data_IF_376702006957
#
_entry.id   IF_376702006957
#
_cell.length_a   1.000
_cell.length_b   1.000
_cell.length_c   1.000
_cell.angle_alpha   90.00
_cell.angle_beta   90.00
_cell.angle_gamma   90.00
#
_symmetry.space_group_name_H-M   'P 1'
#
loop_
_entity.id
_entity.type
_entity.pdbx_description
1 polymer ?
#
# COMPACT_ATOMS: atom_id res chain seq x y z
N UNK A 1 -0.59 13.26 -15.59
CA UNK A 1 -2.49 12.99 -15.48
C UNK A 1 -2.13 12.23 -14.13
N UNK A 2 -3.60 12.04 -13.31
CA UNK A 2 -3.87 11.45 -11.63
C UNK A 2 -3.84 9.97 -11.97
N UNK A 3 -3.35 8.81 -11.39
CA UNK A 3 -3.44 7.60 -11.15
C UNK A 3 -4.31 7.07 -10.28
N UNK A 4 -5.18 6.25 -10.09
CA UNK A 4 -5.95 5.51 -9.20
C UNK A 4 -5.20 5.06 -8.28
N UNK A 5 -5.50 4.93 -6.71
CA UNK A 5 -4.92 4.44 -5.82
C UNK A 5 -5.84 3.21 -5.10
N UNK A 6 -5.49 2.25 -4.81
CA UNK A 6 -6.39 1.24 -3.81
C UNK A 6 -5.01 1.02 -2.68
N UNK A 7 -5.75 1.43 -1.63
CA UNK A 7 -5.09 1.07 -0.01
C UNK A 7 -5.62 -0.08 0.56
N UNK A 8 -4.93 -1.04 0.31
CA UNK A 8 -5.32 -2.42 0.80
C UNK A 8 -4.55 -3.36 1.90
N UNK A 9 -5.74 -3.01 3.29
CA UNK A 9 -4.83 -3.44 4.62
C UNK A 9 -5.56 -4.63 5.50
N UNK A 10 -4.92 -5.33 6.14
CA UNK A 10 -5.47 -6.06 7.13
C UNK A 10 -5.70 -5.33 8.98
N UNK A 11 -5.88 -6.60 9.55
CA UNK A 11 -5.89 -6.09 10.92
C UNK A 11 -6.13 -4.77 11.31
N UNK A 12 -5.73 -4.31 12.10
CA UNK A 12 -6.55 -2.85 12.84
C UNK A 12 -5.39 -1.74 12.73
N UNK A 13 -5.22 -1.48 11.08
CA UNK A 13 -4.10 -0.60 10.65
C UNK A 13 -5.26 0.24 9.75
N UNK A 14 -6.87 0.58 10.41
CA UNK A 14 -8.09 1.52 9.41
C UNK A 14 -7.53 2.75 9.85
N UNK A 15 -7.26 3.41 11.23
CA UNK A 15 -6.98 4.43 11.17
C UNK A 15 -5.56 5.02 10.13
N UNK A 16 -4.60 3.89 9.85
CA UNK A 16 -3.34 4.74 9.43
C UNK A 16 -3.90 4.58 7.65
N UNK A 17 -4.91 3.37 7.16
CA UNK A 17 -4.78 3.37 6.15
C UNK A 17 -6.08 4.48 5.55
N UNK A 18 -7.08 4.91 6.33
CA UNK A 18 -7.33 6.35 5.82
C UNK A 18 -7.00 7.30 6.07
N UNK A 19 -5.67 7.50 6.72
CA UNK A 19 -5.18 8.66 6.72
C UNK A 19 -3.92 8.48 5.27
N UNK A 20 -3.82 7.41 5.05
CA UNK A 20 -2.78 6.93 4.12
C UNK A 20 -3.92 7.69 2.55
N UNK A 21 -4.92 6.82 2.74
CA UNK A 21 -5.99 7.24 1.93
C UNK A 21 -6.80 8.41 1.45
N UNK A 22 -6.80 9.29 2.48
CA UNK A 22 -7.04 11.02 2.77
C UNK A 22 -5.71 11.72 2.15
N UNK A 23 -4.69 11.15 2.10
CA UNK A 23 -3.47 11.93 1.77
C UNK A 23 -3.14 11.97 0.33
N UNK A 24 -3.14 10.08 0.01
CA UNK A 24 -3.44 10.19 -1.67
C UNK A 24 -4.56 10.58 -2.51
N UNK A 25 -5.54 11.27 -1.62
CA UNK A 25 -6.63 11.74 -2.58
C UNK A 25 -6.62 12.87 -3.09
N UNK A 26 -5.39 14.18 -2.35
CA UNK A 26 -4.73 15.42 -2.68
C UNK A 26 -4.34 15.41 -4.07
N UNK A 27 -3.71 14.07 -4.45
CA UNK A 27 -3.03 14.17 -5.56
C UNK A 27 -3.48 12.78 -6.73
N UNK A 28 -4.19 11.52 -6.01
CA UNK A 28 -4.81 10.76 -7.02
C UNK A 28 -5.88 11.13 -8.14
N UNK A 29 -6.57 10.32 -8.87
CA UNK A 29 -7.84 10.68 -9.31
C UNK A 29 -8.68 10.39 -8.78
N UNK A 30 -8.99 8.98 -8.16
CA UNK A 30 -9.18 8.21 -7.12
C UNK A 30 -8.70 7.37 -6.07
N UNK A 31 -9.58 7.56 -5.17
CA UNK A 31 -8.75 6.38 -4.03
C UNK A 31 -9.79 5.47 -3.77
N UNK A 32 -9.45 4.39 -2.95
CA UNK A 32 -10.31 3.27 -2.45
C UNK A 32 -9.72 2.76 -1.39
N UNK A 33 -10.25 2.61 -0.30
CA UNK A 33 -9.72 1.89 1.17
C UNK A 33 -10.53 0.50 1.52
N UNK A 34 -9.49 -0.36 1.08
CA UNK A 34 -10.40 -1.42 1.44
C UNK A 34 -9.32 -2.71 2.18
N UNK A 35 -10.31 -3.19 2.67
CA UNK A 35 -9.61 -4.76 3.87
C UNK A 35 -9.58 -5.80 3.27
N UNK A 36 -8.88 -6.67 3.61
CA UNK A 36 -8.81 -7.94 2.99
C UNK A 36 -9.73 -8.35 4.55
N UNK A 37 -10.77 -9.45 3.66
CA UNK A 37 -11.17 -10.47 4.15
C UNK A 37 -10.44 -11.62 4.43
N UNK A 38 -11.02 -12.19 5.25
CA UNK A 38 -10.81 -13.86 5.50
C UNK A 38 -11.85 -14.70 4.62
N UNK A 39 -13.24 -14.09 4.70
CA UNK A 39 -14.39 -14.73 3.68
C UNK A 39 -14.26 -14.47 2.46
N UNK A 40 -14.36 -15.72 1.23
CA UNK A 40 -13.74 -15.46 -0.14
C UNK A 40 -14.69 -15.00 -0.50
N UNK A 41 -16.59 -15.15 0.18
CA UNK A 41 -17.74 -14.64 -0.16
C UNK A 41 -18.06 -13.26 0.03
N UNK A 42 -17.29 -12.44 1.16
CA UNK A 42 -17.52 -10.90 1.43
C UNK A 42 -17.98 -9.82 0.02
N UNK A 43 -19.54 -10.69 -0.20
CA UNK A 43 -19.49 -9.53 -0.81
C UNK A 43 -19.73 -7.90 0.14
N UNK A 44 -19.19 -6.59 -0.93
CA UNK A 44 -19.35 -5.60 -0.38
C UNK A 44 -20.56 -4.87 0.16
N UNK A 45 -21.28 -5.39 0.93
CA UNK A 45 -22.42 -5.07 1.09
C UNK A 45 -22.84 -3.94 2.57
N UNK A 46 -21.97 -3.95 3.47
CA UNK A 46 -21.45 -3.05 4.85
C UNK A 46 -20.79 -2.02 4.84
N UNK A 47 -20.54 -1.00 5.68
CA UNK A 47 -19.63 0.37 5.88
C UNK A 47 -18.21 -0.01 5.22
N UNK A 48 -17.89 -1.44 5.36
CA UNK A 48 -16.63 -1.88 5.09
C UNK A 48 -16.75 -2.65 3.67
N UNK A 49 -15.35 -1.95 2.79
CA UNK A 49 -15.48 -2.33 1.23
C UNK A 49 -14.42 -3.51 1.46
N UNK A 50 -14.71 -4.76 1.28
CA UNK A 50 -13.46 -5.43 0.78
C UNK A 50 -12.50 -5.59 -0.65
N UNK A 51 -11.35 -5.58 -0.62
CA UNK A 51 -10.72 -5.70 -1.23
C UNK A 51 -10.78 -7.17 -2.35
N UNK A 52 -10.68 -6.83 -3.51
CA UNK A 52 -10.87 -8.10 -5.27
C UNK A 52 -9.84 -7.74 -6.10
N UNK A 53 -9.80 -8.46 -6.66
CA UNK A 53 -9.15 -8.92 -7.87
C UNK A 53 -9.16 -7.39 -8.96
N UNK A 54 -10.44 -7.40 -9.22
CA UNK A 54 -10.80 -5.94 -10.09
C UNK A 54 -10.21 -4.77 -9.48
N UNK A 55 -9.85 -4.45 -7.80
CA UNK A 55 -9.39 -3.41 -7.57
C UNK A 55 -8.11 -3.30 -7.62
N UNK A 56 -7.13 -4.18 -7.91
CA UNK A 56 -6.11 -4.35 -8.36
C UNK A 56 -5.71 -4.13 -9.99
N UNK A 57 -6.79 -4.52 -10.60
CA UNK A 57 -6.46 -4.32 -11.44
C UNK A 57 -6.88 -2.90 -12.21
N UNK A 58 -8.09 -2.08 -11.09
CA UNK A 58 -8.28 -0.74 -11.52
C UNK A 58 -7.37 0.60 -11.18
N UNK A 59 -6.58 0.27 -10.11
CA UNK A 59 -5.29 0.59 -9.57
C UNK A 59 -4.24 1.11 -10.54
N UNK A 60 -4.17 2.02 -10.89
CA UNK A 60 -2.45 2.45 -10.95
C UNK A 60 -1.51 2.46 -10.28
N UNK A 61 -1.73 2.54 -8.57
CA UNK A 61 -0.90 2.82 -7.10
C UNK A 61 -1.52 1.63 -6.18
N UNK A 62 -0.76 1.04 -5.48
CA UNK A 62 -1.14 -0.09 -4.64
C UNK A 62 -0.71 0.03 -3.04
N UNK A 63 -0.78 0.60 -2.04
CA UNK A 63 -0.47 0.49 -1.10
C UNK A 63 -1.23 -0.74 -0.09
N UNK A 64 0.02 -1.78 0.31
CA UNK A 64 -0.55 -2.47 1.49
C UNK A 64 -0.03 -2.63 2.86
N UNK A 65 -1.26 -2.26 3.36
CA UNK A 65 -0.78 -2.36 5.12
C UNK A 65 -1.06 -3.82 5.45
N UNK A 66 -0.15 -3.88 6.55
CA UNK A 66 -0.26 -5.22 7.69
C UNK A 66 0.28 -4.92 8.62
N UNK A 67 0.02 -5.50 9.72
CA UNK A 67 0.47 -5.53 10.90
C UNK A 67 1.35 -6.94 11.07
N UNK A 68 2.45 -6.40 11.82
CA UNK A 68 3.73 -7.44 12.09
C UNK A 68 3.41 -8.31 12.90
N UNK A 69 3.23 -10.22 12.90
CA UNK A 69 3.09 -10.63 13.93
C UNK A 69 4.07 -11.52 13.89
N UNK A 70 4.94 -12.13 15.29
CA UNK A 70 5.98 -13.20 15.57
C UNK A 70 6.86 -13.11 14.04
N UNK A 71 7.29 -12.02 13.82
CA UNK A 71 8.24 -11.09 12.99
C UNK A 71 8.18 -11.36 11.30
N UNK A 72 6.71 -11.60 11.18
CA UNK A 72 6.32 -11.89 9.69
C UNK A 72 4.56 -10.71 9.30
N UNK A 73 4.79 -11.08 8.39
CA UNK A 73 3.45 -9.98 7.64
C UNK A 73 1.88 -11.14 7.74
N UNK A 74 0.91 -9.90 8.32
CA UNK A 74 0.18 -11.06 8.83
C UNK A 74 -0.24 -12.17 7.29
N UNK A 75 -0.61 -13.58 7.64
CA UNK A 75 -0.99 -14.31 6.96
C UNK A 75 -2.10 -14.44 5.69
N UNK A 76 -3.23 -13.56 6.20
CA UNK A 76 -4.06 -13.42 5.27
C UNK A 76 -4.13 -12.19 4.27
N UNK A 77 -3.17 -11.34 4.42
CA UNK A 77 -2.65 -10.58 3.59
C UNK A 77 -1.80 -11.30 2.14
N UNK A 78 -1.03 -12.56 2.64
CA UNK A 78 -0.36 -13.07 1.97
C UNK A 78 -1.23 -14.02 0.98
N UNK A 79 -2.26 -14.51 2.02
CA UNK A 79 -3.12 -15.40 1.21
C UNK A 79 -3.52 -14.58 -0.37
N UNK A 80 -4.00 -13.07 0.41
CA UNK A 80 -4.74 -12.17 -0.56
C UNK A 80 -3.40 -12.33 -2.20
N UNK A 81 -2.44 -11.59 -1.51
CA UNK A 81 -1.18 -11.44 -3.02
C UNK A 81 -1.29 -13.01 -3.22
N UNK A 82 -0.93 -14.07 -3.04
CA UNK A 82 -1.06 -15.38 -3.35
C UNK A 82 -2.26 -15.47 -4.82
N UNK A 83 -3.54 -15.06 -4.09
CA UNK A 83 -4.37 -15.48 -5.05
C UNK A 83 -4.31 -14.46 -6.30
N UNK A 84 -3.82 -13.25 -6.11
CA UNK A 84 -3.42 -12.72 -7.78
C UNK A 84 -2.56 -13.04 -8.92
N UNK A 85 -2.18 -14.50 -9.00
CA UNK A 85 -1.69 -15.14 -9.71
C UNK A 85 -2.42 -14.71 -11.34
N UNK A 86 -3.55 -15.08 -11.68
CA UNK A 86 -4.40 -14.59 -12.74
C UNK A 86 -4.09 -13.88 -13.39
N UNK A 87 -3.72 -12.45 -12.74
CA UNK A 87 -3.47 -10.98 -12.70
C UNK A 87 -1.59 -10.89 -13.09
N UNK A 88 -0.75 -11.39 -12.58
CA UNK A 88 0.01 -10.94 -12.75
C UNK A 88 0.77 -11.87 -13.94
N UNK A 89 0.26 -13.34 -14.15
CA UNK A 89 0.44 -14.24 -15.00
C UNK A 89 -0.03 -13.52 -16.51
N UNK A 90 -0.77 -12.75 -16.06
CA UNK A 90 -1.19 -12.35 -18.05
C UNK A 90 -0.64 -10.76 -17.75
N UNK A 91 0.03 -10.13 -17.17
CA UNK A 91 1.05 -8.69 -17.06
C UNK A 91 0.14 -7.49 -16.64
N UNK A 92 -1.20 -7.83 -15.96
CA UNK A 92 -2.09 -7.14 -16.24
C UNK A 92 -1.64 -5.92 -14.86
N UNK A 93 -0.55 -6.33 -14.07
CA UNK A 93 0.42 -6.09 -12.59
C UNK A 93 1.31 -5.27 -12.83
N UNK A 94 2.14 -5.38 -14.47
CA UNK A 94 3.22 -4.41 -14.43
C UNK A 94 3.30 -3.20 -14.59
N UNK A 95 4.65 -2.84 -14.30
CA UNK A 95 4.32 -0.93 -14.40
C UNK A 95 3.36 -0.77 -13.35
N UNK A 96 2.69 -1.24 -12.39
CA UNK A 96 2.52 -0.94 -11.52
C UNK A 96 2.64 -0.17 -10.12
N UNK A 97 2.82 0.83 -9.75
CA UNK A 97 4.07 1.97 -8.49
C UNK A 97 2.80 1.01 -7.07
N UNK A 98 3.79 0.32 -6.16
CA UNK A 98 3.46 -0.18 -5.23
C UNK A 98 4.33 0.19 -4.17
N UNK A 99 3.60 0.35 -2.88
CA UNK A 99 4.16 0.44 -1.47
C UNK A 99 3.54 -0.88 -0.25
N UNK A 100 4.12 -0.41 0.58
CA UNK A 100 3.96 -1.23 2.20
C UNK A 100 4.23 -0.69 2.86
N UNK A 101 3.24 -0.70 3.84
CA UNK A 101 2.90 0.03 5.20
C UNK A 101 3.15 -0.93 6.21
N UNK A 102 3.28 -0.64 8.03
CA UNK A 102 2.65 -1.64 8.85
C UNK A 102 2.69 -0.65 10.16
N UNK A 103 2.35 -1.45 11.17
CA UNK A 103 1.81 -0.57 12.42
C UNK A 103 3.08 -0.40 13.04
N UNK A 104 3.97 -1.08 12.65
CA UNK A 104 5.22 -1.01 13.50
C UNK A 104 6.08 0.22 12.94
N UNK A 105 6.71 0.74 13.78
CA UNK A 105 8.04 2.22 13.94
C UNK A 105 8.88 1.08 12.41
N UNK A 106 9.15 2.09 11.33
CA UNK A 106 10.13 1.43 10.54
C UNK A 106 11.68 1.30 10.78
N UNK A 107 12.15 1.81 11.65
CA UNK A 107 13.14 1.70 12.57
C UNK A 107 13.25 0.19 13.13
N UNK A 108 11.69 -0.21 14.01
CA UNK A 108 11.99 -1.75 14.57
C UNK A 108 11.64 -2.97 13.82
N UNK A 109 10.98 -2.47 12.15
CA UNK A 109 10.91 -3.85 11.60
C UNK A 109 11.86 -3.67 10.62
N UNK A 110 13.12 -4.93 10.84
CA UNK A 110 13.80 -4.96 9.55
C UNK A 110 13.02 -5.21 8.54
N UNK A 111 13.34 -4.57 7.70
CA UNK A 111 13.03 -5.05 6.04
C UNK A 111 12.85 -5.97 5.61
N UNK A 112 13.62 -6.94 6.47
CA UNK A 112 13.51 -8.56 5.97
C UNK A 112 12.20 -9.02 6.23
N UNK A 113 11.41 -8.24 7.26
CA UNK A 113 10.34 -9.10 7.95
C UNK A 113 9.46 -8.74 6.82
N UNK A 114 9.74 -7.59 5.49
CA UNK A 114 8.45 -7.70 4.29
C UNK A 114 9.05 -8.13 3.09
N UNK A 115 10.31 -8.77 2.87
CA UNK A 115 10.99 -9.58 2.17
C UNK A 115 10.02 -10.69 1.18
N UNK A 116 8.77 -11.35 2.06
CA UNK A 116 7.81 -11.89 1.06
C UNK A 116 6.90 -11.22 0.49
N UNK A 117 6.42 -10.23 1.03
CA UNK A 117 5.68 -9.25 0.17
C UNK A 117 6.53 -8.69 -0.81
N UNK A 118 7.59 -8.44 -0.77
CA UNK A 118 8.34 -7.45 -1.85
C UNK A 118 8.63 -8.92 -3.11
N UNK A 119 9.22 -9.61 -2.42
CA UNK A 119 9.23 -11.02 -3.75
C UNK A 119 7.97 -11.09 -4.23
N UNK A 120 6.93 -11.82 -4.05
CA UNK A 120 5.67 -11.28 -4.59
C UNK A 120 5.41 -10.08 -5.82
N UNK A 121 5.27 -8.76 -5.35
CA UNK A 121 5.82 -7.72 -5.92
C UNK A 121 6.33 -7.72 -7.21
N UNK A 122 7.94 -7.91 -6.58
CA UNK A 122 8.25 -8.42 -8.10
C UNK A 122 8.36 -9.31 -8.89
N UNK A 123 7.75 -10.29 -8.92
CA UNK A 123 6.90 -11.38 -9.78
C UNK A 123 6.28 -10.41 -10.64
N UNK A 124 5.53 -9.48 -9.96
CA UNK A 124 4.36 -8.81 -10.83
C UNK A 124 5.05 -8.26 -11.64
N UNK A 125 6.32 -7.70 -11.55
CA UNK A 125 6.67 -6.78 -12.03
C UNK A 125 6.53 -5.33 -12.06
N UNK A 126 5.91 -4.89 -10.76
CA UNK A 126 5.85 -3.63 -10.34
C UNK A 126 6.77 -2.86 -9.84
N UNK A 127 6.64 -1.61 -9.88
CA UNK A 127 7.44 -0.57 -9.30
C UNK A 127 7.02 -0.37 -7.88
N UNK A 128 8.28 -0.75 -7.19
CA UNK A 128 8.18 -1.25 -5.66
C UNK A 128 9.06 0.26 -4.70
N UNK A 129 7.95 1.24 -4.34
CA UNK A 129 8.37 2.08 -3.79
C UNK A 129 8.78 1.54 -1.87
N UNK A 130 10.10 1.79 -2.03
CA UNK A 130 10.69 1.40 -0.68
C UNK A 130 10.73 2.90 0.35
N UNK A 131 10.59 2.75 1.80
CA UNK A 131 10.76 3.92 2.82
C UNK A 131 12.57 4.67 1.74
N UNK A 132 12.25 6.02 1.96
CA UNK A 132 13.56 6.92 1.91
C UNK A 132 14.79 6.64 3.52
N UNK A 133 15.58 6.96 2.89
CA UNK A 133 16.51 7.09 4.36
C UNK A 133 15.67 8.81 5.25
N UNK A 134 15.40 9.48 4.30
CA UNK A 134 14.60 10.51 4.55
C UNK A 134 13.60 10.77 5.76
N UNK A 135 12.96 9.55 4.91
CA UNK A 135 11.80 9.53 6.04
C UNK A 135 11.98 9.22 7.18
N UNK A 136 12.70 8.49 7.58
CA UNK A 136 13.98 7.70 8.87
C UNK A 136 14.15 8.43 9.55
N UNK A 137 14.76 9.81 8.54
CA UNK A 137 15.74 11.13 9.82
C UNK A 137 14.29 11.67 10.27
N UNK A 138 13.37 12.21 9.31
CA UNK A 138 12.21 12.81 9.63
C UNK A 138 11.59 12.37 11.27
N UNK A 139 11.59 10.87 11.37
CA UNK A 139 11.14 10.15 12.56
C UNK A 139 12.32 10.63 13.58
N UNK A 140 13.92 10.16 13.32
CA UNK A 140 14.37 10.01 14.15
C UNK A 140 14.55 11.63 15.08
N UNK A 141 14.25 12.37 13.94
CA UNK A 141 14.22 13.88 14.76
C UNK A 141 13.07 14.72 16.15
N UNK A 142 12.43 13.43 15.95
CA UNK A 142 11.02 13.84 16.37
C UNK A 142 10.52 12.84 17.76
N UNK A 143 11.70 11.91 18.43
CA UNK A 143 11.81 11.09 19.07
C UNK A 143 12.33 11.07 20.24
N UNK A 144 12.18 12.52 20.79
CA UNK A 144 12.88 13.22 22.25
C UNK A 144 11.74 12.87 23.05
N UNK A 145 10.37 12.78 22.61
CA UNK A 145 9.13 12.49 23.52
C UNK A 145 9.28 11.00 23.84
N UNK A 146 9.42 10.24 25.01
CA UNK A 146 9.18 8.82 25.07
C UNK A 146 7.33 8.65 24.81
N UNK A 147 7.11 8.06 23.89
CA UNK A 147 5.67 7.85 23.85
C UNK A 147 4.68 7.54 25.06
N UNK A 148 3.68 8.37 25.33
CA UNK A 148 2.82 7.97 26.65
C UNK A 148 2.13 7.10 25.49
N UNK A 149 1.36 6.00 26.44
CA UNK A 149 0.69 4.61 25.96
C UNK A 149 -0.75 5.70 25.51
N UNK A 150 -0.80 6.39 25.04
CA UNK A 150 -2.40 7.01 24.88
C UNK A 150 -2.60 6.80 23.30
N UNK A 151 -4.01 6.42 22.80
CA UNK A 151 -5.00 5.92 22.07
C UNK A 151 -4.57 6.32 20.51
N UNK A 152 -3.51 7.94 20.56
CA UNK A 152 -3.86 8.61 19.18
C UNK A 152 -2.31 7.95 18.62
N UNK A 153 -2.57 7.50 17.62
CA UNK A 153 -1.91 7.37 16.61
C UNK A 153 -0.71 8.65 17.05
N UNK A 154 0.55 8.03 16.74
CA UNK A 154 1.97 9.29 16.93
C UNK A 154 1.37 9.51 15.81
N UNK A 155 1.73 11.37 15.81
CA UNK A 155 2.20 12.30 14.82
C UNK A 155 3.27 12.43 13.76
N UNK A 156 4.04 11.43 14.06
CA UNK A 156 5.46 10.22 13.16
C UNK A 156 4.50 9.26 12.20
N UNK A 157 3.42 8.62 12.56
CA UNK A 157 3.10 7.45 11.68
C UNK A 157 2.49 8.05 10.89
N UNK A 158 1.40 9.33 10.97
CA UNK A 158 0.74 9.86 10.16
C UNK A 158 1.68 11.01 9.09
N UNK A 159 2.51 11.34 9.40
CA UNK A 159 3.26 12.09 8.53
C UNK A 159 3.92 10.92 7.83
N UNK A 160 4.82 10.00 8.12
CA UNK A 160 5.01 9.21 7.28
C UNK A 160 3.61 8.61 6.25
N UNK A 161 2.93 8.28 6.90
CA UNK A 161 2.26 7.52 6.37
C UNK A 161 1.22 8.55 4.81
N UNK A 162 1.23 9.72 5.02
CA UNK A 162 0.85 10.97 4.30
C UNK A 162 2.27 11.59 3.19
N UNK A 163 3.47 11.05 3.87
CA UNK A 163 4.41 11.70 2.39
C UNK A 163 4.51 10.10 1.89
N UNK A 164 4.37 8.62 2.29
CA UNK A 164 4.45 7.84 0.95
C UNK A 164 3.01 7.62 0.32
N UNK A 165 1.70 8.56 0.85
CA UNK A 165 0.91 8.50 -0.10
C UNK A 165 1.25 9.44 -1.25
N UNK A 166 1.70 10.27 -0.85
CA UNK A 166 1.66 11.41 -1.72
C UNK A 166 3.15 11.11 -3.11
N UNK A 167 3.71 10.56 -2.63
CA UNK A 167 4.90 9.65 -3.60
C UNK A 167 4.44 8.69 -4.55
N UNK A 168 3.65 7.73 -3.72
CA UNK A 168 2.96 6.50 -4.53
C UNK A 168 1.78 7.78 -5.33
N UNK A 169 1.25 8.72 -5.14
CA UNK A 169 0.36 8.83 -6.06
C UNK A 169 0.69 9.54 -7.10
N UNK A 170 1.98 9.92 -6.92
CA UNK A 170 2.82 11.25 -8.05
C UNK A 170 3.13 10.04 -9.26
N UNK A 171 3.94 8.90 -8.50
CA UNK A 171 4.56 7.64 -9.41
C UNK A 171 4.06 7.16 -9.92
N UNK A 172 2.76 6.76 -9.36
CA UNK A 172 1.40 5.88 -10.06
C UNK A 172 0.66 6.76 -11.69
N UNK A 173 0.87 8.16 -11.40
CA UNK A 173 0.00 9.20 -12.39
C UNK A 173 1.57 8.84 -13.33
N UNK A 174 2.35 9.03 -13.44
CA UNK A 174 3.62 8.99 -14.07
C UNK A 174 3.74 7.39 -14.90
N UNK A 175 3.42 6.43 -14.23
CA UNK A 175 3.41 5.22 -14.53
C UNK A 175 2.60 4.68 -15.38
N UNK A 176 1.25 5.30 -14.96
CA UNK A 176 0.17 5.27 -15.87
C UNK A 176 0.09 6.15 -16.92
N UNK A 177 0.34 7.35 -17.21
CA UNK A 177 0.74 8.10 -18.71
C UNK A 177 1.56 7.10 -19.31
N UNK A 178 3.04 6.53 -18.57
CA UNK A 178 3.76 5.92 -19.49
C UNK A 178 2.83 4.71 -20.23
N UNK A 179 2.51 3.79 -19.38
CA UNK A 179 1.75 2.52 -19.90
C UNK A 179 0.89 3.25 -21.26
N UNK A 180 -0.62 4.19 -20.95
CA UNK A 180 -1.10 4.76 -21.87
C UNK A 180 -0.30 5.59 -23.14
N UNK A 181 0.34 5.46 -23.23
CA UNK A 181 1.78 6.15 -24.38
C UNK A 181 2.12 4.74 -25.18
N UNK A 182 2.48 3.80 -24.71
CA UNK A 182 2.83 2.14 -24.88
C UNK A 182 2.04 1.55 -25.97
N UNK A 183 0.65 1.45 -25.33
CA UNK A 183 -0.73 1.02 -25.75
C UNK A 183 -0.87 1.70 -26.95
N UNK A 184 -0.70 3.50 -27.39
CA UNK A 184 -0.84 3.90 -28.33
C UNK A 184 -0.11 3.63 -29.42
N UNK A 185 1.67 3.39 -28.96
CA UNK A 185 2.22 3.08 -30.24
C UNK A 185 2.52 1.85 -30.48
N UNK A 186 1.61 0.54 -29.52
CA UNK A 186 1.61 -0.70 -30.47
C UNK A 186 0.54 -1.23 -31.28
N UNK A 187 -0.33 0.12 -31.48
CA UNK A 187 -0.88 -0.36 -32.88
C UNK A 187 -0.88 0.52 -33.78
#
# INVERSE_FOLDING_TARGET
>A
MSGNIAVIYTGDLTAVAEAFGEAAGHLAARVRVLRVSADEDSESGGADRYAGLGDLEWADGIAFGTPIGDGAPAPILMHFIASTEPLWGSGRLYDKAVTVFTDEPEHFAPDSVLHPIYDALYQWGAVIIGPRAFELALDAHHTDAVPSPSSALPAARLRTARYRAARLARLAGVLADERHRRVRFAL
#
